data_IF_226528021314
#
_entry.id   IF_226528021314
#
_cell.length_a   1.000
_cell.length_b   1.000
_cell.length_c   1.000
_cell.angle_alpha   90.00
_cell.angle_beta   90.00
_cell.angle_gamma   90.00
#
_symmetry.space_group_name_H-M   'P 1'
#
loop_
_entity.id
_entity.type
_entity.pdbx_description
1 polymer ?
#
# COMPACT_ATOMS: atom_id res chain seq x y z
N UNK A 1 -5.63 12.50 -21.00
CA UNK A 1 -4.40 12.02 -20.44
C UNK A 1 -5.13 10.46 -20.60
N UNK A 2 -3.63 9.63 -20.75
CA UNK A 2 -3.92 8.42 -21.18
C UNK A 2 -4.44 7.76 -19.78
N UNK A 3 -5.18 6.62 -20.35
CA UNK A 3 -5.75 5.84 -19.06
C UNK A 3 -4.17 4.69 -18.16
N UNK A 4 -3.96 4.89 -17.40
CA UNK A 4 -3.04 3.87 -16.98
C UNK A 4 -3.55 3.45 -15.70
N UNK A 5 -3.45 2.26 -15.65
CA UNK A 5 -3.61 0.73 -14.23
C UNK A 5 -2.09 0.32 -13.69
N UNK A 6 -2.45 -0.33 -13.04
CA UNK A 6 -1.49 -1.57 -12.51
C UNK A 6 -2.00 -2.23 -11.92
N UNK A 7 -1.54 -3.33 -11.56
CA UNK A 7 -1.56 -4.75 -10.83
C UNK A 7 -0.17 -4.65 -10.13
N UNK A 8 -0.81 -4.53 -8.90
CA UNK A 8 0.66 -4.50 -7.70
C UNK A 8 0.87 -5.68 -6.48
N UNK A 9 0.92 -7.02 -7.08
CA UNK A 9 0.93 -7.84 -6.14
C UNK A 9 1.89 -7.78 -5.30
N UNK A 10 2.54 -8.35 -4.00
CA UNK A 10 3.00 -9.01 -3.11
C UNK A 10 3.85 -10.28 -2.79
N UNK A 11 4.25 -10.86 -3.46
CA UNK A 11 4.69 -12.43 -3.60
C UNK A 11 4.59 -12.77 -2.33
N UNK A 12 3.46 -13.48 -2.05
CA UNK A 12 3.25 -14.10 -0.53
C UNK A 12 2.57 -15.80 -1.45
N UNK A 13 3.27 -16.03 -2.02
CA UNK A 13 2.41 -17.74 -2.54
C UNK A 13 1.94 -17.36 -4.07
N UNK A 14 0.98 -18.02 -3.95
CA UNK A 14 0.52 -18.05 -5.20
C UNK A 14 -0.35 -16.83 -5.90
N UNK A 15 -0.70 -16.82 -7.08
CA UNK A 15 -1.88 -15.35 -7.67
C UNK A 15 -3.55 -16.42 -7.12
N UNK A 16 -3.97 -15.56 -5.95
CA UNK A 16 -4.81 -16.26 -5.99
C UNK A 16 -6.08 -15.55 -6.78
N UNK A 17 -7.47 -16.03 -6.54
CA UNK A 17 -8.41 -15.67 -7.65
C UNK A 17 -8.60 -14.09 -7.49
N UNK A 18 -8.81 -13.80 -5.98
CA UNK A 18 -8.92 -11.89 -5.76
C UNK A 18 -8.00 -11.33 -6.77
N UNK A 19 -6.72 -11.75 -6.24
CA UNK A 19 -5.92 -11.25 -7.01
C UNK A 19 -5.96 -10.88 -8.95
N UNK A 20 -6.15 -11.79 -9.19
CA UNK A 20 -6.28 -12.46 -10.63
C UNK A 20 -7.56 -11.54 -10.90
N UNK A 21 -8.50 -11.81 -10.40
CA UNK A 21 -9.77 -10.87 -10.81
C UNK A 21 -9.25 -9.07 -10.32
N UNK A 22 -8.61 -8.86 -9.71
CA UNK A 22 -7.91 -7.30 -9.46
C UNK A 22 -7.29 -7.22 -10.43
N UNK A 23 -6.02 -8.03 -11.21
CA UNK A 23 -5.57 -8.21 -12.32
C UNK A 23 -6.16 -7.54 -13.54
N UNK A 24 -7.73 -8.47 -13.70
CA UNK A 24 -8.04 -8.73 -15.08
C UNK A 24 -9.23 -7.38 -15.05
N UNK A 25 -9.64 -6.95 -14.40
CA UNK A 25 -10.01 -5.47 -14.06
C UNK A 25 -9.36 -4.03 -14.23
N UNK A 26 -8.14 -3.87 -13.75
CA UNK A 26 -7.06 -3.26 -14.31
C UNK A 26 -6.90 -3.31 -15.55
N UNK A 27 -6.73 -4.65 -15.99
CA UNK A 27 -6.23 -4.48 -17.80
C UNK A 27 -7.34 -4.82 -18.42
N UNK A 28 -8.60 -5.21 -18.23
CA UNK A 28 -9.92 -4.74 -18.90
C UNK A 28 -9.89 -3.18 -19.06
N UNK A 29 -9.77 -2.55 -17.90
CA UNK A 29 -10.15 -1.33 -17.78
C UNK A 29 -9.10 -0.19 -18.42
N UNK A 30 -7.92 -0.67 -18.70
CA UNK A 30 -6.73 -0.29 -19.27
C UNK A 30 -7.21 -0.68 -20.89
N UNK A 31 -7.49 -1.38 -21.21
CA UNK A 31 -8.06 -1.71 -22.60
C UNK A 31 -8.88 -1.50 -23.53
N UNK A 32 -10.35 -1.24 -22.53
CA UNK A 32 -11.25 -0.36 -23.21
C UNK A 32 -11.27 0.96 -22.96
N UNK A 33 -10.19 1.63 -22.37
CA UNK A 33 -9.78 2.81 -23.15
C UNK A 33 -8.79 3.32 -24.14
N UNK A 34 -8.33 2.01 -24.18
CA UNK A 34 -6.89 2.23 -25.06
C UNK A 34 -5.37 3.21 -24.52
N UNK A 35 -5.80 2.83 -22.94
CA UNK A 35 -4.16 2.95 -22.31
C UNK A 35 -3.62 1.74 -21.88
N UNK A 36 -2.85 1.76 -20.81
CA UNK A 36 -1.72 1.39 -20.49
C UNK A 36 -1.97 0.38 -19.19
N UNK A 37 -1.23 -1.08 -18.83
CA UNK A 37 -1.49 -1.71 -18.58
C UNK A 37 -0.16 -2.30 -17.19
N UNK A 38 0.22 -1.72 -16.08
CA UNK A 38 1.46 -1.81 -15.77
C UNK A 38 1.46 -2.99 -14.65
N UNK A 39 2.40 -3.83 -14.66
CA UNK A 39 2.95 -5.36 -13.61
C UNK A 39 4.09 -4.17 -12.91
N UNK A 40 3.60 -4.49 -11.37
CA UNK A 40 4.97 -4.04 -10.20
C UNK A 40 4.65 -4.92 -9.20
N UNK A 41 6.02 -5.44 -9.21
CA UNK A 41 5.97 -7.01 -8.19
C UNK A 41 6.29 -5.92 -6.27
N UNK A 42 5.27 -5.94 -5.47
CA UNK A 42 6.00 -5.47 -4.08
C UNK A 42 6.82 -6.35 -3.56
N UNK A 43 7.93 -6.66 -3.66
CA UNK A 43 8.39 -7.45 -3.16
C UNK A 43 9.66 -6.84 -1.95
N UNK A 44 9.32 -5.83 -1.32
CA UNK A 44 9.58 -5.02 0.02
C UNK A 44 10.07 -6.11 1.07
N UNK A 45 8.92 -7.13 1.02
CA UNK A 45 9.22 -8.41 2.33
C UNK A 45 10.09 -9.37 1.70
N UNK A 46 11.42 -9.24 1.88
CA UNK A 46 11.94 -10.09 1.56
C UNK A 46 12.18 -11.83 1.99
N UNK A 47 11.23 -12.12 3.05
CA UNK A 47 11.28 -13.31 3.30
C UNK A 47 9.78 -14.12 2.66
N UNK A 48 9.26 -13.22 2.36
CA UNK A 48 8.00 -13.96 1.42
C UNK A 48 8.37 -13.73 0.09
N UNK A 49 9.00 -13.01 -0.62
CA UNK A 49 9.15 -12.48 -1.83
C UNK A 49 10.04 -13.44 -2.51
N UNK A 50 9.94 -14.82 -2.29
CA UNK A 50 10.87 -15.82 -2.79
C UNK A 50 11.17 -15.69 -4.40
N UNK A 51 12.33 -15.84 -5.15
CA UNK A 51 11.88 -16.06 -7.08
C UNK A 51 10.73 -17.18 -7.60
N UNK A 52 10.10 -18.20 -6.25
CA UNK A 52 9.19 -19.29 -6.67
C UNK A 52 8.04 -18.48 -6.38
N UNK A 53 7.92 -17.48 -5.48
CA UNK A 53 6.76 -16.37 -5.62
C UNK A 53 6.17 -15.93 -6.50
N UNK A 54 7.53 -15.52 -7.11
CA UNK A 54 7.58 -14.26 -7.95
C UNK A 54 7.04 -14.88 -9.67
N UNK A 55 7.56 -15.72 -9.60
CA UNK A 55 7.45 -16.73 -10.67
C UNK A 55 6.13 -17.17 -10.95
N UNK A 56 5.44 -17.98 -9.80
CA UNK A 56 4.19 -18.28 -9.63
C UNK A 56 2.93 -17.17 -9.77
N UNK A 57 3.51 -16.01 -9.80
CA UNK A 57 2.47 -14.98 -10.38
C UNK A 57 2.48 -14.63 -12.02
N UNK A 58 4.00 -14.71 -11.99
CA UNK A 58 3.77 -14.11 -13.39
C UNK A 58 3.34 -15.30 -14.61
N UNK A 59 3.52 -16.55 -13.87
CA UNK A 59 2.89 -17.89 -14.32
C UNK A 59 1.49 -17.45 -14.87
N UNK A 60 1.13 -17.55 -13.18
CA UNK A 60 -0.55 -16.76 -13.34
C UNK A 60 -1.35 -15.75 -14.23
N UNK A 61 -0.21 -15.07 -14.39
CA UNK A 61 -0.78 -14.09 -15.58
C UNK A 61 -0.66 -14.28 -17.03
N UNK A 62 0.30 -14.72 -17.28
CA UNK A 62 0.60 -15.56 -18.58
C UNK A 62 -0.20 -16.30 -18.91
N UNK A 63 -0.87 -17.58 -18.04
CA UNK A 63 -1.65 -18.14 -18.60
C UNK A 63 -3.49 -17.87 -18.19
N UNK A 64 -3.76 -16.82 -18.14
CA UNK A 64 -4.87 -15.81 -18.13
C UNK A 64 -4.88 -14.85 -19.12
N UNK A 65 -3.16 -15.13 -20.10
CA UNK A 65 -3.42 -14.03 -20.53
C UNK A 65 -3.25 -12.49 -20.87
N UNK A 66 -2.86 -12.48 -19.35
CA UNK A 66 -3.08 -10.56 -19.14
C UNK A 66 -1.57 -9.89 -19.14
N UNK A 67 -1.62 -9.15 -20.46
CA UNK A 67 -0.40 -9.11 -21.03
C UNK A 67 0.19 -7.27 -20.38
N UNK A 68 0.81 -7.14 -19.59
CA UNK A 68 1.04 -6.08 -19.53
C UNK A 68 2.14 -4.68 -20.32
N UNK A 69 1.59 -3.72 -20.39
CA UNK A 69 2.25 -3.04 -21.41
C UNK A 69 4.24 -2.53 -20.29
N UNK A 70 3.97 -2.36 -19.52
CA UNK A 70 5.19 -1.75 -18.69
C UNK A 70 5.36 -2.83 -17.98
N UNK A 71 7.13 -3.11 -17.28
CA UNK A 71 7.33 -3.88 -16.31
C UNK A 71 7.45 -4.96 -16.58
N UNK A 72 7.92 -6.39 -15.67
CA UNK A 72 7.28 -6.13 -14.33
C UNK A 72 8.83 -4.81 -13.15
N UNK A 73 8.07 -3.96 -13.11
CA UNK A 73 8.92 -2.95 -11.83
C UNK A 73 8.93 -3.87 -10.53
N UNK A 74 10.02 -4.01 -9.93
CA UNK A 74 10.25 -4.33 -8.91
C UNK A 74 10.87 -3.23 -7.40
N UNK A 75 10.01 -3.02 -6.52
CA UNK A 75 10.31 -2.46 -5.77
C UNK A 75 11.58 -2.04 -4.93
N UNK A 76 12.28 -3.24 -4.47
CA UNK A 76 13.46 -3.85 -4.39
C UNK A 76 14.57 -2.44 -4.88
N UNK A 77 14.36 -2.79 -6.32
CA UNK A 77 14.87 -2.26 -7.11
C UNK A 77 14.78 -0.36 -7.19
N UNK A 78 13.83 0.13 -6.20
CA UNK A 78 13.43 1.49 -6.09
C UNK A 78 13.94 2.30 -4.88
N UNK A 79 14.83 1.12 -3.88
CA UNK A 79 14.93 2.18 -2.52
C UNK A 79 15.32 3.06 -2.50
N UNK A 80 16.53 3.49 -2.80
CA UNK A 80 17.19 4.61 -3.61
C UNK A 80 15.87 6.05 -3.80
N UNK A 81 15.25 5.99 -4.60
CA UNK A 81 14.20 6.46 -5.27
C UNK A 81 13.48 7.05 -3.94
N UNK A 82 12.97 5.83 -2.91
CA UNK A 82 12.37 6.08 -1.89
C UNK A 82 12.76 6.99 -0.92
N UNK A 83 13.73 6.67 -0.30
CA UNK A 83 14.55 7.38 0.33
C UNK A 83 15.03 8.15 0.00
N UNK A 84 15.44 8.96 -1.14
CA UNK A 84 15.51 10.68 -1.91
C UNK A 84 14.26 11.08 -1.34
N UNK A 85 13.06 10.73 -1.95
CA UNK A 85 11.61 11.46 -1.26
C UNK A 85 11.48 11.46 -0.23
N UNK A 86 12.00 10.39 0.74
CA UNK A 86 11.84 10.58 2.32
C UNK A 86 12.63 11.64 2.76
N UNK A 87 13.72 11.71 2.08
CA UNK A 87 14.67 12.80 2.58
C UNK A 87 14.12 14.43 2.44
N UNK A 88 13.89 14.21 0.78
CA UNK A 88 12.92 15.75 0.41
C UNK A 88 11.86 15.87 1.47
N UNK A 89 11.40 15.37 2.15
CA UNK A 89 9.72 15.52 3.05
C UNK A 89 10.48 15.86 4.47
N UNK A 90 11.21 15.06 4.80
CA UNK A 90 12.06 15.93 5.80
C UNK A 90 12.71 16.75 5.92
N UNK A 91 13.34 17.71 4.71
CA UNK A 91 13.56 18.68 4.25
C UNK A 91 12.43 20.01 4.12
N UNK A 92 11.35 19.20 3.75
CA UNK A 92 10.02 20.51 3.47
C UNK A 92 9.43 20.46 4.93
N UNK A 93 9.69 19.49 6.18
CA UNK A 93 9.06 19.27 7.11
C UNK A 93 7.67 18.65 7.10
N UNK A 94 6.80 17.46 6.01
CA UNK A 94 5.82 16.76 5.76
C UNK A 94 6.65 15.18 6.11
N UNK A 95 7.38 15.28 6.89
CA UNK A 95 8.11 13.95 7.10
C UNK A 95 8.87 14.50 8.61
N UNK A 96 9.24 13.37 9.69
CA UNK A 96 10.22 13.60 10.57
C UNK A 96 10.34 12.67 10.93
N UNK A 97 11.57 12.80 12.08
CA UNK A 97 12.34 11.52 12.88
C UNK A 97 11.68 11.35 14.03
N UNK A 98 11.04 9.71 14.30
CA UNK A 98 11.05 9.65 15.86
C UNK A 98 11.86 8.60 16.44
N UNK A 99 12.22 8.74 17.60
CA UNK A 99 12.96 8.09 18.17
C UNK A 99 12.07 7.11 19.58
N UNK A 100 10.74 7.17 19.68
CA UNK A 100 10.14 6.90 20.63
C UNK A 100 10.52 5.02 20.96
N UNK A 101 10.83 4.66 21.74
CA UNK A 101 11.04 3.12 22.31
C UNK A 101 10.08 1.99 21.25
N UNK A 102 10.28 0.91 21.00
CA UNK A 102 8.99 -0.31 20.66
C UNK A 102 8.44 -0.31 22.44
N UNK A 103 8.90 -0.18 23.49
CA UNK A 103 8.27 -0.16 24.81
C UNK A 103 7.42 0.64 25.38
N UNK A 104 7.51 1.65 24.60
CA UNK A 104 6.86 3.07 24.85
C UNK A 104 5.55 3.00 23.90
N UNK A 105 5.90 2.26 22.67
CA UNK A 105 4.70 2.21 21.43
C UNK A 105 3.58 1.31 21.54
N UNK A 106 3.74 0.17 22.75
CA UNK A 106 3.03 -0.92 22.85
C UNK A 106 2.56 -0.62 24.62
N UNK A 107 3.02 0.13 25.10
CA UNK A 107 2.71 0.48 26.44
C UNK A 107 1.39 1.84 26.26
N UNK A 108 1.62 2.63 24.75
CA UNK A 108 0.34 3.47 24.74
C UNK A 108 -0.27 2.46 24.25
N UNK A 109 -0.39 1.80 23.01
CA UNK A 109 -1.19 1.10 22.43
C UNK A 109 -2.14 0.20 23.71
N UNK A 110 -1.83 -0.28 25.02
CA UNK A 110 -2.41 -1.10 25.75
C UNK A 110 -3.16 -0.13 26.45
N UNK A 111 -2.38 0.94 26.55
CA UNK A 111 -3.45 2.16 27.45
C UNK A 111 -4.76 2.48 26.63
N UNK A 112 -4.79 2.93 25.36
CA UNK A 112 -5.56 3.38 24.36
C UNK A 112 -6.58 1.79 23.95
N UNK A 113 -6.17 0.78 24.50
CA UNK A 113 -6.98 -0.55 24.06
C UNK A 113 -7.85 -0.24 25.61
N UNK A 114 -7.14 -0.32 26.49
CA UNK A 114 -7.92 -0.34 28.17
C UNK A 114 -9.06 0.64 27.77
N UNK A 115 -8.57 1.65 27.35
CA UNK A 115 -9.76 3.37 27.08
C UNK A 115 -10.88 2.83 25.75
N UNK A 116 -10.78 1.72 25.24
CA UNK A 116 -11.75 1.50 24.22
C UNK A 116 -11.54 2.44 23.22
N UNK A 117 -10.77 3.07 22.61
CA UNK A 117 -9.97 3.58 22.18
C UNK A 117 -9.01 3.10 20.41
N UNK A 118 -9.46 3.56 19.41
CA UNK A 118 -8.17 2.78 18.40
C UNK A 118 -7.34 3.18 18.39
N UNK A 119 -6.33 2.49 18.54
CA UNK A 119 -4.72 2.41 18.30
C UNK A 119 -4.16 3.21 17.50
N UNK A 120 -3.20 4.50 17.94
CA UNK A 120 -2.41 4.97 17.39
C UNK A 120 -1.42 5.69 18.01
N UNK A 121 -0.46 5.95 17.07
CA UNK A 121 0.67 7.02 17.48
C UNK A 121 0.42 8.46 17.95
N UNK A 122 0.43 8.69 18.86
CA UNK A 122 0.12 10.20 19.87
C UNK A 122 0.68 11.31 19.17
N UNK A 123 1.63 11.17 17.77
CA UNK A 123 2.67 12.46 17.78
C UNK A 123 3.65 13.18 18.69
N UNK A 124 4.33 12.23 19.64
CA UNK A 124 5.11 12.31 20.53
C UNK A 124 6.25 13.34 19.94
N UNK A 125 7.10 12.86 18.81
CA UNK A 125 7.99 13.02 18.34
C UNK A 125 7.63 14.46 16.92
N UNK A 126 6.62 14.59 16.95
CA UNK A 126 6.20 15.68 15.62
C UNK A 126 6.47 16.92 15.97
N UNK A 127 6.82 17.29 16.76
CA UNK A 127 7.51 18.76 17.44
C UNK A 127 7.94 18.57 18.85
N UNK A 128 8.83 17.63 19.12
CA UNK A 128 10.27 17.58 19.76
C UNK A 128 11.60 18.27 19.33
N UNK A 129 11.97 19.24 20.29
CA UNK A 129 13.31 19.70 20.29
C UNK A 129 14.38 19.07 21.07
N UNK A 130 13.90 17.76 21.31
CA UNK A 130 15.11 17.02 21.57
C UNK A 130 15.98 16.55 21.08
N UNK A 131 17.63 16.57 21.38
CA UNK A 131 19.06 16.33 21.17
C UNK A 131 19.36 15.46 20.72
N UNK A 132 18.82 14.38 19.75
CA UNK A 132 19.47 13.27 19.46
C UNK A 132 21.20 12.88 18.67
N UNK A 133 21.51 12.07 18.58
CA UNK A 133 22.74 11.63 18.03
C UNK A 133 22.45 10.95 16.42
N UNK A 134 23.56 11.53 15.94
CA UNK A 134 23.04 11.38 14.27
C UNK A 134 22.83 9.96 14.30
N UNK A 135 23.64 9.18 15.07
CA UNK A 135 23.67 7.72 14.47
C UNK A 135 22.65 6.89 15.32
N UNK A 136 21.73 7.51 15.82
CA UNK A 136 20.56 6.95 17.29
C UNK A 136 19.69 6.68 16.14
N UNK A 137 19.05 5.29 16.53
CA UNK A 137 18.11 4.63 15.86
C UNK A 137 16.57 5.33 15.70
N UNK A 138 16.28 5.82 14.68
CA UNK A 138 14.91 5.92 14.70
C UNK A 138 14.57 5.34 13.54
N UNK A 139 13.19 5.89 13.15
CA UNK A 139 12.01 5.84 12.09
C UNK A 139 11.61 7.41 11.58
N UNK A 140 11.38 7.44 10.52
CA UNK A 140 10.94 8.58 9.49
C UNK A 140 9.34 8.03 9.63
N UNK A 141 8.32 9.13 10.17
CA UNK A 141 7.34 9.11 10.04
C UNK A 141 6.64 10.41 9.43
N UNK A 142 5.85 9.76 8.41
CA UNK A 142 4.67 10.87 7.95
C UNK A 142 3.94 11.77 8.60
N UNK A 143 4.28 13.23 8.60
CA UNK A 143 3.01 14.24 9.21
C UNK A 143 2.10 14.41 8.85
N UNK A 144 1.07 13.65 9.22
CA UNK A 144 -0.46 13.30 8.42
C UNK A 144 -0.92 15.16 8.72
N UNK A 145 -2.03 15.44 7.58
CA UNK A 145 -2.64 16.35 8.60
C UNK A 145 -3.26 15.87 10.18
N UNK A 146 -3.77 17.29 10.96
CA UNK A 146 -4.04 17.00 12.25
C UNK A 146 -5.79 16.97 12.12
N UNK A 147 -6.44 18.01 11.15
CA UNK A 147 -7.79 18.23 11.20
C UNK A 147 -8.08 18.27 9.87
N UNK A 148 -9.66 18.39 9.71
CA UNK A 148 -10.27 17.97 8.35
C UNK A 148 -10.30 16.90 8.01
N UNK A 149 -10.90 16.69 6.81
CA UNK A 149 -11.03 15.49 6.51
C UNK A 149 -10.56 14.70 5.04
N UNK A 150 -10.27 13.66 4.58
CA UNK A 150 -9.76 12.93 3.12
C UNK A 150 -11.32 12.70 2.62
N UNK A 151 -11.38 13.14 1.89
CA UNK A 151 -12.97 12.72 0.72
C UNK A 151 -12.31 12.08 -0.89
N UNK A 152 -13.13 11.26 -0.83
CA UNK A 152 -12.41 10.69 -2.44
C UNK A 152 -13.89 10.02 -2.66
N UNK A 153 -14.34 9.98 -4.33
CA UNK A 153 -15.09 9.47 -4.98
C UNK A 153 -14.87 7.99 -4.91
N UNK A 154 -14.91 6.81 -4.27
CA UNK A 154 -14.48 5.99 -5.74
C UNK A 154 -15.74 5.24 -6.23
N UNK A 155 -14.95 4.56 -7.95
CA UNK A 155 -16.16 4.17 -8.25
C UNK A 155 -16.73 3.39 -8.04
N UNK A 156 -16.77 2.60 -7.27
CA UNK A 156 -16.98 1.71 -6.83
C UNK A 156 -18.12 1.61 -5.81
N UNK A 157 -17.67 2.08 -4.57
CA UNK A 157 -18.02 2.53 -3.02
C UNK A 157 -18.88 4.49 -3.07
N UNK A 158 -18.72 4.76 -4.39
CA UNK A 158 -19.18 5.69 -3.96
C UNK A 158 -18.21 7.05 -3.11
N UNK A 159 -18.68 7.94 -2.30
CA UNK A 159 -18.42 8.95 -1.97
C UNK A 159 -17.97 8.35 -0.45
N UNK A 160 -16.69 8.42 -0.12
CA UNK A 160 -15.85 7.87 1.40
C UNK A 160 -15.41 9.30 1.88
N UNK A 161 -15.57 9.20 3.20
CA UNK A 161 -15.12 10.11 4.10
C UNK A 161 -14.64 10.16 5.33
N UNK A 162 -12.79 10.04 5.55
CA UNK A 162 -11.93 9.58 6.75
C UNK A 162 -11.80 11.25 7.33
N UNK A 163 -12.20 11.28 8.79
CA UNK A 163 -11.68 12.59 9.38
C UNK A 163 -10.13 12.00 9.71
N UNK A 164 -8.96 13.25 9.90
CA UNK A 164 -7.66 13.11 9.86
C UNK A 164 -7.32 12.98 11.32
N UNK A 165 -8.50 12.74 12.34
CA UNK A 165 -8.36 12.60 13.17
C UNK A 165 -8.09 11.08 13.62
N UNK A 166 -8.55 10.01 13.06
CA UNK A 166 -8.77 8.75 12.77
C UNK A 166 -7.50 7.89 12.57
N UNK A 167 -6.62 8.98 11.56
CA UNK A 167 -5.17 8.69 11.04
C UNK A 167 -4.14 8.80 12.10
N UNK A 168 -2.83 8.59 11.66
CA UNK A 168 -1.89 9.02 12.36
C UNK A 168 -0.80 9.17 11.61
N UNK A 169 0.35 9.29 12.03
CA UNK A 169 1.73 9.46 11.64
C UNK A 169 2.49 8.30 11.43
N UNK A 170 1.84 7.70 10.50
CA UNK A 170 2.56 6.58 9.78
C UNK A 170 4.24 6.46 9.76
N UNK A 171 4.60 5.46 9.84
CA UNK A 171 6.17 5.04 9.55
C UNK A 171 6.10 5.11 8.17
N UNK A 172 7.31 5.66 7.09
CA UNK A 172 7.65 5.67 5.75
C UNK A 172 9.06 5.13 5.69
N UNK A 173 9.82 5.15 6.64
CA UNK A 173 11.31 4.45 6.76
C UNK A 173 11.37 3.73 7.81
N UNK A 174 11.63 2.61 8.06
CA UNK A 174 11.91 1.99 9.45
C UNK A 174 13.66 2.19 9.70
N UNK A 175 13.87 1.67 10.78
CA UNK A 175 15.02 1.96 11.65
C UNK A 175 16.09 1.11 10.25
N UNK A 176 16.05 0.38 10.14
CA UNK A 176 17.06 -0.90 8.76
C UNK A 176 17.07 0.52 7.38
N UNK A 177 16.35 1.44 7.39
CA UNK A 177 16.49 2.31 6.08
C UNK A 177 15.17 1.86 5.22
N UNK A 178 14.50 0.97 5.28
CA UNK A 178 13.68 -0.14 4.74
C UNK A 178 12.43 0.76 4.45
N UNK A 179 12.34 1.33 3.48
CA UNK A 179 10.71 1.95 3.05
C UNK A 179 9.35 1.29 3.36
N UNK A 180 8.30 1.90 4.02
CA UNK A 180 6.60 1.00 4.10
C UNK A 180 5.80 0.86 3.03
N UNK A 181 4.99 -0.30 3.33
CA UNK A 181 4.22 -0.37 1.98
C UNK A 181 3.43 0.84 1.34
N UNK A 182 2.74 1.73 2.40
CA UNK A 182 1.95 2.74 2.16
C UNK A 182 2.92 4.19 1.27
N UNK A 183 4.52 3.80 1.76
CA UNK A 183 5.02 5.10 1.53
C UNK A 183 5.56 4.87 -0.14
N UNK A 184 5.83 3.41 -0.48
CA UNK A 184 6.49 2.76 -1.77
C UNK A 184 5.36 2.91 -2.74
N UNK A 185 4.36 2.64 -2.23
CA UNK A 185 2.70 2.40 -3.67
C UNK A 185 2.93 4.07 -3.77
N UNK A 186 2.58 4.65 -2.78
CA UNK A 186 2.43 6.51 -3.27
C UNK A 186 3.57 6.86 -4.17
N UNK A 187 4.50 6.43 -4.15
CA UNK A 187 5.69 6.92 -4.47
C UNK A 187 5.47 6.00 -6.36
N UNK A 188 5.65 5.19 -6.23
CA UNK A 188 4.97 4.28 -7.38
C UNK A 188 4.23 4.39 -8.17
N UNK A 189 3.25 5.03 -7.81
CA UNK A 189 1.93 5.50 -8.42
C UNK A 189 1.86 6.39 -9.32
N UNK A 190 2.92 7.30 -8.40
CA UNK A 190 3.13 9.04 -8.74
C UNK A 190 4.08 8.66 -10.05
N UNK A 191 5.17 8.05 -9.68
CA UNK A 191 6.40 7.84 -10.75
C UNK A 191 5.84 7.05 -12.05
N UNK A 192 5.25 6.47 -11.91
CA UNK A 192 4.46 5.42 -12.97
C UNK A 192 3.18 6.21 -13.73
N UNK A 193 2.91 7.48 -13.34
CA UNK A 193 1.65 8.13 -13.62
C UNK A 193 0.60 7.41 -13.67
N UNK A 194 0.36 6.36 -12.39
CA UNK A 194 -1.22 5.94 -12.30
C UNK A 194 -2.35 6.69 -12.26
N UNK A 195 -3.56 6.74 -13.33
CA UNK A 195 -4.83 7.22 -12.90
C UNK A 195 -5.49 6.73 -12.12
N UNK A 196 -5.65 5.40 -12.29
CA UNK A 196 -6.89 4.38 -11.62
C UNK A 196 -6.11 2.84 -10.60
N UNK A 197 -6.57 3.64 -9.41
CA UNK A 197 -5.65 2.54 -8.78
C UNK A 197 -7.05 1.55 -8.42
N UNK A 198 -6.93 0.48 -8.89
CA UNK A 198 -8.59 -0.58 -8.59
C UNK A 198 -7.61 -1.36 -7.75
N UNK A 199 -8.24 -1.53 -6.80
CA UNK A 199 -8.17 -2.90 -5.84
C UNK A 199 -9.24 -3.38 -4.86
N UNK A 200 -8.73 -4.12 -4.19
CA UNK A 200 -9.11 -4.59 -3.12
C UNK A 200 -9.86 -4.04 -2.32
N UNK A 201 -11.09 -3.66 -1.60
CA UNK A 201 -11.64 -3.25 -0.78
C UNK A 201 -11.05 -3.47 0.86
N UNK A 202 -10.38 -4.22 1.32
CA UNK A 202 -9.46 -4.35 2.42
C UNK A 202 -8.39 -3.54 2.23
N UNK A 203 -8.11 -3.08 1.33
CA UNK A 203 -6.73 -1.71 1.59
C UNK A 203 -8.18 0.16 1.33
N UNK A 204 -8.97 -0.22 1.62
CA UNK A 204 -9.97 1.09 1.63
C UNK A 204 -9.26 1.95 2.63
N UNK A 205 -8.96 1.23 3.92
CA UNK A 205 -8.32 2.14 4.72
C UNK A 205 -7.13 3.01 4.47
N UNK A 206 -6.30 2.03 3.78
CA UNK A 206 -5.01 2.51 3.20
C UNK A 206 -4.96 3.90 2.28
N UNK A 207 -6.35 3.98 1.59
CA UNK A 207 -6.83 4.74 1.03
C UNK A 207 -6.52 6.38 1.12
N UNK A 208 -6.97 6.79 2.41
CA UNK A 208 -6.68 8.21 3.13
C UNK A 208 -5.40 8.62 3.04
N UNK A 209 -4.91 7.83 3.51
CA UNK A 209 -3.16 7.83 3.77
C UNK A 209 -2.25 8.03 3.33
N UNK A 210 -2.57 7.15 1.36
CA UNK A 210 -2.11 7.91 0.79
C UNK A 210 -2.22 8.70 -0.19
N UNK A 211 -3.60 9.33 -0.41
CA UNK A 211 -3.97 10.20 -0.78
C UNK A 211 -3.35 11.62 0.30
N UNK A 212 -3.07 11.93 1.18
CA UNK A 212 -2.20 12.60 2.35
C UNK A 212 -1.11 12.21 1.92
N UNK A 213 -0.90 11.55 1.66
CA UNK A 213 1.36 11.34 1.42
C UNK A 213 1.09 12.52 -0.12
N UNK A 214 0.11 11.58 -1.16
CA UNK A 214 0.31 12.61 -2.13
C UNK A 214 0.11 13.97 -2.31
N UNK A 215 -0.88 14.81 -1.90
CA UNK A 215 -1.32 15.61 -1.12
C UNK A 215 0.27 16.54 -1.03
N UNK A 216 0.79 15.74 0.20
CA UNK A 216 2.09 16.68 0.65
C UNK A 216 2.88 16.69 -0.34
N UNK A 217 3.32 15.52 -1.33
CA UNK A 217 4.45 15.84 -2.32
C UNK A 217 3.71 16.69 -3.43
N UNK A 218 2.43 16.89 -3.75
CA UNK A 218 1.83 17.78 -4.62
C UNK A 218 1.67 17.25 -5.68
N UNK A 219 1.58 15.94 -5.94
CA UNK A 219 1.35 15.02 -6.73
C UNK A 219 -0.22 14.65 -7.02
N UNK A 220 -0.39 14.31 -8.53
CA UNK A 220 -2.00 14.25 -9.09
C UNK A 220 -1.98 13.02 -8.11
N UNK A 221 -3.81 12.74 -7.79
CA UNK A 221 -4.17 11.81 -6.82
C UNK A 221 -5.16 11.40 -7.58
N UNK A 222 -4.65 9.95 -8.19
CA UNK A 222 -5.55 8.90 -9.14
C UNK A 222 -6.73 8.78 -8.50
N UNK A 223 -7.79 7.99 -9.64
CA UNK A 223 -9.07 8.10 -9.19
C UNK A 223 -8.98 6.26 -8.71
N UNK A 224 -9.97 6.15 -7.65
CA UNK A 224 -9.73 5.12 -7.25
C UNK A 224 -11.29 4.13 -7.30
N UNK A 225 -10.99 2.66 -7.15
CA UNK A 225 -12.31 1.79 -6.99
C UNK A 225 -11.51 0.69 -6.17
N UNK A 226 -12.77 0.69 -5.45
CA UNK A 226 -12.03 -1.00 -4.47
C UNK A 226 -13.51 -2.00 -4.59
N UNK A 227 -12.55 -2.72 -5.28
CA UNK A 227 -13.37 -4.13 -5.43
C UNK A 227 -13.73 -5.32 -4.07
N UNK A 228 -15.23 -5.35 -4.08
CA UNK A 228 -15.58 -6.83 -2.91
C UNK A 228 -14.83 -7.52 -2.86
N UNK A 229 -13.98 -8.14 -1.78
CA UNK A 229 -13.56 -9.53 -1.81
C UNK A 229 -14.47 -10.41 -2.16
N UNK A 230 -13.63 -11.62 -2.31
CA UNK A 230 -14.21 -13.57 -3.06
C UNK A 230 -14.97 -13.47 -1.76
N UNK A 231 -15.82 -14.06 -1.32
CA UNK A 231 -16.06 -14.99 -0.52
C UNK A 231 -16.18 -16.60 -0.75
N UNK A 232 -15.73 -17.70 0.07
CA UNK A 232 -15.47 -19.03 -0.52
C UNK A 232 -16.88 -19.45 -0.02
N UNK A 233 -17.36 -20.72 -0.57
CA UNK A 233 -18.83 -21.37 -0.21
C UNK A 233 -19.49 -21.09 1.41
N UNK A 234 -18.13 -21.10 2.12
CA UNK A 234 -18.87 -21.16 3.46
C UNK A 234 -19.13 -19.66 3.79
N UNK A 235 -19.22 -18.76 2.96
CA UNK A 235 -19.46 -17.08 2.97
C UNK A 235 -17.99 -16.49 3.73
N UNK A 236 -17.01 -17.02 4.52
CA UNK A 236 -15.93 -16.25 4.99
C UNK A 236 -14.58 -15.93 4.02
N UNK A 237 -13.98 -15.15 3.71
CA UNK A 237 -13.10 -14.69 3.13
C UNK A 237 -12.36 -15.18 2.40
N UNK A 238 -11.74 -15.42 0.93
CA UNK A 238 -11.26 -16.60 0.13
C UNK A 238 -9.85 -16.34 0.68
N UNK A 239 -9.34 -16.75 2.02
CA UNK A 239 -8.07 -16.25 2.60
C UNK A 239 -6.87 -17.20 1.09
N UNK A 240 -5.49 -16.59 1.18
CA UNK A 240 -4.37 -17.24 0.32
C UNK A 240 -4.38 -18.89 0.65
N UNK A 241 -4.74 -19.34 1.95
CA UNK A 241 -4.37 -20.71 2.04
C UNK A 241 -6.20 -21.79 1.94
N UNK A 242 -6.87 -21.23 0.92
CA UNK A 242 -8.17 -21.83 0.97
C UNK A 242 -7.67 -22.62 -0.34
N UNK A 243 -7.37 -24.04 -0.16
CA UNK A 243 -6.80 -24.62 -1.61
C UNK A 243 -8.74 -25.07 -1.93
N UNK A 244 -8.74 -24.54 -3.17
CA UNK A 244 -10.05 -24.97 -4.10
C UNK A 244 -9.98 -26.75 -4.13
N UNK A 245 -11.04 -27.53 -3.83
CA UNK A 245 -10.88 -28.73 -3.57
C UNK A 245 -10.53 -29.09 -4.78
N UNK A 246 -9.43 -29.83 -5.35
CA UNK A 246 -9.27 -30.82 -5.62
C UNK A 246 -10.19 -32.20 -5.59
N UNK A 247 -11.41 -32.11 -6.40
CA UNK A 247 -12.43 -33.43 -6.38
C UNK A 247 -11.34 -33.82 -7.26
N UNK A 248 -10.62 -35.46 -6.56
CA UNK A 248 -9.91 -36.44 -7.26
C UNK A 248 -11.32 -37.23 -8.12
N UNK A 249 -10.89 -36.62 -9.69
CA UNK A 249 -11.75 -37.96 -10.81
C UNK A 249 -11.16 -38.61 -10.56
N UNK A 250 -11.53 -39.97 -9.73
CA UNK A 250 -11.35 -41.46 -9.66
C UNK A 250 -11.64 -41.88 -11.08
N UNK A 251 -11.37 -42.66 -11.91
CA UNK A 251 -12.02 -43.50 -12.98
C UNK A 251 -11.43 -44.41 -12.09
#
# INVERSE_FOLDING_TARGET
>A
MKIKTRFAPSPTGYLHVGGARTALYSWLFARNHGGEFVLRIEDTDLERSTPEAIEAIMDGMNWLSLEWDEGPYYQTKRFDRYNAVIDQMLEEGTAYKCYCSKERLEALREEQMAKGEKPRYDGRCRHSHDHHADDEPCVVRFANPQEGSVVFDDQIRGPIEFSNQELDDLIIRRTDGSPTYNFCVVVDDWDMEITHVIRGEDHINNTPRQINILKALKAPVPVYAHVSMINGDDGKKTVQTSRGGQRNAVS
#
